data_IF_489537942064
#
_entry.id   IF_489537942064
#
_cell.length_a   1.000
_cell.length_b   1.000
_cell.length_c   1.000
_cell.angle_alpha   90.00
_cell.angle_beta   90.00
_cell.angle_gamma   90.00
#
_symmetry.space_group_name_H-M   'P 1'
#
loop_
_entity.id
_entity.type
_entity.pdbx_description
1 polymer ?
#
# COMPACT_ATOMS: atom_id res chain seq x y z
N UNK A 1 9.26 -14.77 -22.95
CA UNK A 1 9.37 -15.22 -21.85
C UNK A 1 8.87 -15.43 -20.67
N UNK A 2 7.41 -15.50 -20.92
CA UNK A 2 6.36 -16.00 -19.78
C UNK A 2 6.41 -17.69 -19.98
N UNK A 3 7.09 -18.73 -20.40
CA UNK A 3 6.85 -19.86 -20.71
C UNK A 3 8.36 -20.67 -19.73
N UNK A 4 9.10 -19.84 -19.55
CA UNK A 4 10.04 -20.45 -18.82
C UNK A 4 10.35 -20.64 -17.22
N UNK A 5 9.31 -19.82 -16.58
CA UNK A 5 9.11 -19.30 -15.04
C UNK A 5 8.18 -20.63 -14.53
N UNK A 6 7.30 -20.95 -15.22
CA UNK A 6 6.23 -21.84 -15.22
C UNK A 6 6.89 -23.58 -15.17
N UNK A 7 7.89 -23.65 -15.81
CA UNK A 7 8.85 -24.71 -16.36
C UNK A 7 9.92 -24.90 -14.66
N UNK A 8 10.27 -24.01 -14.60
CA UNK A 8 10.91 -23.93 -13.24
C UNK A 8 10.55 -24.25 -12.08
N UNK A 9 9.04 -24.16 -11.75
CA UNK A 9 8.35 -24.14 -10.80
C UNK A 9 7.72 -25.49 -10.53
N UNK A 10 7.58 -26.04 -12.09
CA UNK A 10 7.39 -27.50 -12.01
C UNK A 10 8.13 -28.87 -11.86
N UNK A 11 9.20 -28.17 -11.93
CA UNK A 11 11.03 -28.97 -11.80
C UNK A 11 11.27 -28.87 -10.07
N UNK A 12 11.01 -27.78 -9.79
CA UNK A 12 11.13 -27.68 -8.08
C UNK A 12 9.81 -28.35 -7.57
N UNK A 13 8.57 -28.66 -7.91
CA UNK A 13 7.73 -29.11 -6.83
C UNK A 13 7.60 -30.71 -6.88
N UNK A 14 8.37 -31.21 -8.35
CA UNK A 14 8.85 -32.65 -8.61
C UNK A 14 9.96 -32.83 -7.79
N UNK A 15 10.93 -32.25 -7.54
CA UNK A 15 12.19 -32.56 -6.71
C UNK A 15 11.98 -32.57 -5.22
N UNK A 16 10.74 -31.86 -4.85
CA UNK A 16 10.64 -31.70 -3.41
C UNK A 16 9.48 -32.93 -3.05
N UNK A 17 8.56 -34.11 -3.99
CA UNK A 17 8.14 -34.84 -4.07
C UNK A 17 8.91 -35.65 -3.76
N UNK A 18 10.00 -36.15 -4.57
CA UNK A 18 11.27 -37.13 -4.77
C UNK A 18 12.20 -37.64 -3.43
N UNK A 19 12.26 -35.92 -2.54
CA UNK A 19 13.34 -36.56 -1.41
C UNK A 19 12.16 -36.31 -0.57
N UNK A 20 11.00 -36.73 -0.30
CA UNK A 20 10.18 -37.20 0.64
C UNK A 20 9.92 -38.62 0.91
N UNK A 21 9.82 -39.21 -0.54
CA UNK A 21 10.16 -40.53 -0.83
C UNK A 21 10.87 -41.79 -0.41
N UNK A 22 12.19 -41.02 -0.55
CA UNK A 22 13.52 -41.46 -0.26
C UNK A 22 14.00 -41.25 1.02
N UNK A 23 13.22 -40.08 1.92
CA UNK A 23 13.58 -40.11 3.21
C UNK A 23 12.45 -40.84 3.79
N UNK A 24 11.55 -41.40 3.58
CA UNK A 24 10.77 -42.37 3.96
C UNK A 24 11.22 -43.74 3.86
N UNK A 25 11.82 -44.49 2.71
CA UNK A 25 12.57 -45.21 2.42
C UNK A 25 13.18 -45.15 3.21
N UNK A 26 14.57 -44.56 3.80
CA UNK A 26 15.72 -44.89 4.72
C UNK A 26 15.22 -44.71 5.82
N UNK A 27 13.96 -44.62 6.46
CA UNK A 27 13.04 -44.79 7.72
C UNK A 27 13.17 -45.92 8.08
N UNK A 28 12.58 -46.50 6.52
CA UNK A 28 12.04 -47.80 6.83
C UNK A 28 13.14 -48.89 6.88
N UNK A 29 14.32 -48.76 6.45
CA UNK A 29 15.41 -49.37 6.29
C UNK A 29 16.22 -49.37 7.69
N UNK A 30 15.95 -48.12 8.46
CA UNK A 30 16.34 -47.95 9.85
C UNK A 30 16.12 -48.50 10.69
N UNK A 31 14.80 -48.88 10.66
CA UNK A 31 13.93 -49.05 11.55
C UNK A 31 13.47 -50.67 11.88
N UNK A 32 14.34 -51.30 11.11
CA UNK A 32 14.36 -52.90 10.65
C UNK A 32 13.20 -53.91 10.86
N UNK A 33 12.69 -54.57 9.66
CA UNK A 33 11.41 -55.10 9.33
C UNK A 33 11.54 -56.30 10.84
N UNK A 34 11.73 -56.28 12.08
CA UNK A 34 11.74 -57.03 13.37
C UNK A 34 11.13 -56.79 13.76
N UNK A 35 9.67 -55.85 14.15
CA UNK A 35 9.13 -56.15 14.86
C UNK A 35 7.62 -55.94 14.93
N UNK A 36 7.53 -56.86 14.35
CA UNK A 36 5.96 -57.63 14.18
C UNK A 36 6.00 -58.69 14.77
N UNK A 37 6.59 -59.38 15.76
CA UNK A 37 6.19 -59.95 17.12
C UNK A 37 5.68 -59.66 17.84
N UNK A 38 4.53 -59.93 17.94
CA UNK A 38 3.20 -60.00 19.12
C UNK A 38 4.10 -60.22 20.25
N UNK A 39 3.99 -58.95 20.90
CA UNK A 39 4.06 -58.52 22.15
C UNK A 39 2.37 -58.46 22.52
N UNK A 40 1.59 -59.20 23.17
CA UNK A 40 0.68 -58.63 24.11
C UNK A 40 1.26 -58.09 25.21
N UNK A 41 1.21 -56.61 25.12
CA UNK A 41 1.58 -55.62 25.89
C UNK A 41 0.49 -56.10 27.15
N UNK A 42 0.74 -55.95 28.16
CA UNK A 42 -0.15 -55.46 29.37
C UNK A 42 -0.47 -53.91 28.95
N UNK A 43 -1.12 -53.67 28.65
CA UNK A 43 -1.51 -52.48 28.99
C UNK A 43 -1.21 -51.83 30.50
N UNK A 44 -0.24 -51.12 30.93
CA UNK A 44 0.11 -50.66 32.24
C UNK A 44 -0.77 -49.75 32.17
N UNK A 45 -1.24 -49.39 33.32
CA UNK A 45 -2.42 -47.89 34.18
C UNK A 45 -1.34 -46.82 34.09
N UNK A 46 -0.01 -46.81 34.05
CA UNK A 46 0.77 -45.91 33.44
C UNK A 46 0.45 -44.97 32.07
N UNK A 47 -0.01 -45.67 30.51
CA UNK A 47 -0.05 -45.28 29.29
C UNK A 47 -1.36 -44.72 29.42
N UNK A 48 -2.28 -44.99 30.38
CA UNK A 48 -3.74 -44.05 30.32
C UNK A 48 -3.29 -42.98 31.31
N UNK A 49 -2.37 -42.82 31.93
CA UNK A 49 -2.28 -41.67 33.11
C UNK A 49 -1.41 -40.88 32.19
N UNK A 50 -0.80 -41.09 31.02
CA UNK A 50 -0.04 -40.61 30.30
C UNK A 50 -0.82 -39.94 29.29
N UNK A 51 -1.66 -40.75 28.38
CA UNK A 51 -3.11 -39.89 27.86
C UNK A 51 -3.73 -38.93 28.37
N UNK A 52 -4.25 -39.20 29.41
CA UNK A 52 -5.07 -38.49 30.03
C UNK A 52 -4.19 -36.90 30.16
N UNK A 53 -2.99 -36.81 30.85
CA UNK A 53 -1.87 -35.86 31.03
C UNK A 53 -1.77 -34.73 30.01
N UNK A 54 -1.58 -35.69 28.64
CA UNK A 54 -1.26 -35.21 27.33
C UNK A 54 -2.51 -34.50 26.49
N UNK A 55 -3.88 -35.04 26.99
CA UNK A 55 -5.09 -34.32 26.40
C UNK A 55 -5.34 -33.22 27.89
N UNK A 56 -5.00 -33.11 28.44
CA UNK A 56 -5.24 -32.27 29.36
C UNK A 56 -4.08 -30.75 28.87
N UNK A 57 -2.91 -31.27 28.81
CA UNK A 57 -2.14 -30.27 27.99
C UNK A 57 -2.00 -29.39 26.86
N UNK A 58 -3.14 -30.58 25.99
CA UNK A 58 -3.84 -30.29 24.40
C UNK A 58 -4.63 -29.26 24.77
N UNK A 59 -5.68 -29.61 26.00
CA UNK A 59 -6.64 -28.87 25.96
C UNK A 59 -6.31 -27.29 26.79
N UNK A 60 -5.19 -26.82 27.45
CA UNK A 60 -5.23 -26.35 28.10
C UNK A 60 -3.80 -24.99 26.92
N UNK A 61 -3.26 -25.82 26.24
CA UNK A 61 -3.13 -25.34 25.63
C UNK A 61 -3.63 -24.27 23.86
N UNK A 62 -4.89 -25.16 23.99
CA UNK A 62 -6.34 -24.44 22.94
C UNK A 62 -6.92 -23.58 23.60
N UNK A 63 -6.86 -23.74 24.95
CA UNK A 63 -7.69 -22.47 26.11
C UNK A 63 -6.40 -21.20 25.41
N UNK A 64 -5.79 -21.53 25.84
CA UNK A 64 -4.19 -20.13 25.78
C UNK A 64 -4.51 -19.74 24.27
N UNK A 65 -4.51 -20.72 23.65
CA UNK A 65 -4.13 -19.87 22.33
C UNK A 65 -5.67 -18.74 21.63
N UNK A 66 -7.13 -19.74 22.14
CA UNK A 66 -7.98 -18.68 22.06
C UNK A 66 -8.24 -17.79 22.89
N UNK A 67 -7.28 -17.79 23.99
CA UNK A 67 -7.48 -15.95 25.00
C UNK A 67 -6.38 -15.36 24.11
N UNK A 68 -5.04 -16.02 23.81
CA UNK A 68 -4.25 -15.07 22.93
C UNK A 68 -5.04 -13.92 21.81
N UNK A 69 -5.95 -14.94 20.75
CA UNK A 69 -6.59 -14.59 19.86
C UNK A 69 -7.67 -13.31 20.15
N UNK A 70 -8.41 -14.06 21.55
CA UNK A 70 -8.96 -12.64 21.65
C UNK A 70 -8.71 -11.82 22.06
N UNK A 71 -7.98 -11.45 23.55
CA UNK A 71 -6.61 -10.42 23.52
C UNK A 71 -6.08 -9.61 22.13
N UNK A 72 -5.65 -10.18 21.44
CA UNK A 72 -5.03 -9.76 19.92
C UNK A 72 -6.25 -9.04 19.12
N UNK A 73 -7.22 -9.58 19.15
CA UNK A 73 -8.77 -8.68 18.55
C UNK A 73 -9.22 -6.90 19.30
N UNK A 74 -8.97 -7.59 20.71
CA UNK A 74 -9.13 -6.56 21.51
C UNK A 74 -8.33 -5.87 21.78
N UNK A 75 -7.13 -5.97 21.35
CA UNK A 75 -6.20 -4.75 21.46
C UNK A 75 -5.98 -4.01 19.51
N UNK A 76 -6.64 -4.96 18.88
CA UNK A 76 -7.00 -4.22 17.39
C UNK A 76 -7.89 -3.36 17.54
N UNK A 77 -9.37 -3.90 18.06
CA UNK A 77 -10.24 -2.93 18.05
C UNK A 77 -10.21 -1.56 19.15
N UNK A 78 -9.17 -1.74 20.00
CA UNK A 78 -8.98 -0.68 20.62
C UNK A 78 -7.67 0.29 19.63
N UNK A 79 -6.91 -0.06 18.99
CA UNK A 79 -5.98 0.58 18.05
C UNK A 79 -7.44 0.97 17.36
N UNK A 80 -8.33 0.69 16.51
CA UNK A 80 -8.62 1.04 15.27
C UNK A 80 -9.74 2.83 16.35
N UNK A 81 -10.11 2.32 17.51
CA UNK A 81 -10.66 3.31 18.25
C UNK A 81 -10.40 4.69 18.27
N UNK A 82 -8.87 3.95 18.48
CA UNK A 82 -8.21 5.28 19.52
C UNK A 82 -7.54 6.36 17.87
N UNK A 83 -7.61 5.62 17.02
CA UNK A 83 -7.35 6.30 15.57
C UNK A 83 -8.43 6.70 15.07
N UNK A 84 -9.61 6.09 15.24
CA UNK A 84 -10.87 7.04 14.81
C UNK A 84 -10.99 8.12 15.77
N UNK A 85 -10.62 8.12 17.06
CA UNK A 85 -10.96 9.47 18.17
C UNK A 85 -9.90 10.10 17.53
N UNK A 86 -8.89 10.22 17.05
CA UNK A 86 -7.82 11.04 16.17
C UNK A 86 -8.11 11.76 15.28
N UNK A 87 -8.76 10.88 14.03
CA UNK A 87 -8.96 11.51 13.10
C UNK A 87 -10.26 12.16 13.58
N UNK A 88 -11.73 12.33 14.17
CA UNK A 88 -12.48 13.02 15.12
C UNK A 88 -11.93 14.22 15.36
N UNK A 89 -10.70 14.34 16.47
CA UNK A 89 -10.26 15.63 16.75
C UNK A 89 -9.34 16.42 15.92
N UNK A 90 -8.66 15.71 14.98
CA UNK A 90 -8.20 16.36 13.90
C UNK A 90 -8.83 16.93 13.32
N UNK A 91 -10.15 16.53 12.61
CA UNK A 91 -11.12 17.22 11.59
C UNK A 91 -11.88 18.08 12.55
N UNK A 92 -12.07 18.16 13.24
CA UNK A 92 -12.67 19.71 14.35
C UNK A 92 -11.74 20.39 14.55
N UNK A 93 -10.22 20.33 14.81
CA UNK A 93 -9.35 21.35 14.96
C UNK A 93 -9.80 21.72 13.66
N UNK A 94 -9.55 21.13 12.23
CA UNK A 94 -9.27 21.62 11.20
C UNK A 94 -10.35 22.77 10.83
N UNK A 95 -11.67 22.03 11.00
CA UNK A 95 -12.91 22.70 10.94
C UNK A 95 -12.78 24.14 11.45
N UNK A 96 -12.21 24.40 12.88
CA UNK A 96 -12.13 25.45 13.61
C UNK A 96 -11.00 26.47 12.67
N UNK A 97 -10.25 25.97 12.33
CA UNK A 97 -8.85 26.53 11.62
C UNK A 97 -9.23 26.86 10.67
N UNK A 98 -10.09 26.17 9.73
CA UNK A 98 -10.16 26.76 8.52
C UNK A 98 -10.77 28.32 7.90
N UNK A 99 -11.26 28.80 8.68
CA UNK A 99 -11.96 30.11 8.97
C UNK A 99 -10.71 31.00 8.66
N UNK A 100 -9.53 30.20 9.49
CA UNK A 100 -8.81 31.64 9.55
C UNK A 100 -7.52 31.01 8.71
N UNK A 101 -7.19 29.78 8.45
CA UNK A 101 -5.90 29.76 7.74
C UNK A 101 -6.32 29.87 5.65
N UNK A 102 -5.57 30.55 5.31
CA UNK A 102 -5.36 30.75 3.54
C UNK A 102 -4.33 29.37 3.24
N UNK A 103 -4.87 28.68 2.67
CA UNK A 103 -4.10 27.27 1.38
C UNK A 103 -3.25 28.61 0.94
N UNK A 104 -1.89 27.45 0.62
CA UNK A 104 -1.05 28.62 -0.24
C UNK A 104 -1.21 27.91 -1.81
N UNK A 105 -1.42 29.02 -2.69
CA UNK A 105 -1.73 28.16 -4.19
C UNK A 105 -0.58 27.73 -4.65
N UNK A 106 -1.54 26.36 -5.22
CA UNK A 106 -0.32 25.86 -6.80
C UNK A 106 -0.20 26.94 -7.87
N UNK A 107 0.50 27.72 -8.82
CA UNK A 107 0.43 28.22 -9.17
C UNK A 107 1.14 27.77 -10.72
N UNK A 108 0.62 27.55 -11.62
CA UNK A 108 1.18 26.80 -13.35
C UNK A 108 0.87 28.01 -13.99
N UNK A 109 1.74 28.70 -14.59
CA UNK A 109 1.78 29.53 -15.74
C UNK A 109 0.83 30.62 -15.40
N UNK A 110 0.41 31.28 -14.17
CA UNK A 110 -0.09 32.54 -13.90
C UNK A 110 -1.46 31.63 -13.67
N UNK A 111 -1.76 30.52 -13.63
CA UNK A 111 -3.14 30.45 -12.66
C UNK A 111 -2.99 29.59 -11.92
N UNK A 112 -4.17 29.58 -10.67
CA UNK A 112 -4.24 28.41 -9.59
C UNK A 112 -4.79 27.22 -9.80
N UNK A 113 -4.61 26.21 -9.55
CA UNK A 113 -4.46 24.87 -9.94
C UNK A 113 -5.58 24.79 -8.50
N UNK A 114 -4.86 24.63 -7.44
CA UNK A 114 -5.43 24.37 -5.78
C UNK A 114 -4.71 24.83 -5.00
N UNK A 115 -4.66 24.46 -3.53
CA UNK A 115 -4.68 25.22 -2.59
C UNK A 115 -4.09 24.04 -2.08
N UNK A 116 -2.42 24.20 -1.13
CA UNK A 116 -2.26 23.34 -0.52
C UNK A 116 -1.89 23.79 1.38
N UNK A 117 -2.42 23.35 1.96
CA UNK A 117 -2.60 23.93 3.39
C UNK A 117 -1.88 22.81 4.74
N UNK A 118 -1.52 21.76 4.41
CA UNK A 118 -0.80 20.88 5.22
C UNK A 118 0.82 21.00 5.23
N UNK A 119 1.44 20.98 5.95
CA UNK A 119 2.89 20.48 6.38
C UNK A 119 2.91 19.46 6.28
N UNK A 120 3.91 18.02 5.00
CA UNK A 120 4.47 17.12 4.99
C UNK A 120 5.59 16.94 4.73
N UNK A 121 6.42 15.69 5.90
CA UNK A 121 8.01 15.09 5.67
C UNK A 121 8.74 16.55 5.54
N UNK A 122 8.72 16.99 7.11
CA UNK A 122 9.96 18.04 6.79
C UNK A 122 9.35 19.56 5.80
N UNK A 123 7.80 19.67 4.60
CA UNK A 123 7.99 20.76 3.29
C UNK A 123 6.89 21.35 4.45
N UNK A 124 7.25 22.70 3.81
CA UNK A 124 6.07 23.20 4.56
C UNK A 124 5.11 23.89 3.22
N UNK A 125 3.61 23.92 3.82
CA UNK A 125 2.66 24.36 2.88
C UNK A 125 3.24 25.27 1.60
N UNK A 126 4.08 26.46 1.62
CA UNK A 126 4.47 27.12 0.52
C UNK A 126 5.87 25.62 -0.14
N UNK A 127 6.64 25.46 0.44
CA UNK A 127 7.51 24.51 -0.38
C UNK A 127 7.30 23.63 -1.00
N UNK A 128 6.01 22.88 -0.90
CA UNK A 128 5.10 21.83 -1.42
C UNK A 128 4.61 22.73 -2.42
N UNK A 129 4.11 23.49 -2.25
CA UNK A 129 3.26 24.58 -3.49
C UNK A 129 4.10 24.54 -4.42
N UNK A 130 5.37 25.30 -4.38
CA UNK A 130 6.40 25.90 -4.91
C UNK A 130 6.82 24.25 -6.16
N UNK A 131 7.14 23.30 -5.08
CA UNK A 131 7.39 21.76 -5.60
C UNK A 131 6.63 21.29 -6.65
N UNK A 132 5.13 21.41 -6.41
CA UNK A 132 4.04 20.67 -7.45
C UNK A 132 3.93 21.61 -8.75
N UNK A 133 4.24 22.71 -8.40
CA UNK A 133 4.12 23.97 -9.39
C UNK A 133 5.26 23.72 -10.94
N UNK A 134 6.50 23.36 -9.80
CA UNK A 134 7.37 23.24 -10.99
C UNK A 134 7.28 22.29 -11.48
N UNK A 135 7.12 21.25 -10.80
CA UNK A 135 7.12 19.59 -11.20
C UNK A 135 6.22 19.41 -12.68
N UNK A 136 4.80 20.27 -12.37
CA UNK A 136 3.64 20.65 -13.11
C UNK A 136 4.44 21.30 -14.39
N UNK A 137 4.91 22.25 -14.35
CA UNK A 137 5.22 23.29 -15.29
C UNK A 137 6.39 22.57 -16.39
N UNK A 138 7.48 21.78 -15.45
CA UNK A 138 8.50 21.29 -16.49
C UNK A 138 7.88 19.85 -17.23
N UNK A 139 6.79 19.36 -16.86
CA UNK A 139 6.02 18.43 -17.42
C UNK A 139 5.21 19.18 -18.46
N UNK A 140 4.77 19.78 -18.37
CA UNK A 140 4.33 21.10 -19.19
C UNK A 140 5.17 21.13 -20.46
N UNK A 141 6.05 21.51 -20.43
CA UNK A 141 6.84 22.02 -21.50
C UNK A 141 7.59 20.69 -22.28
N UNK A 142 7.58 19.57 -21.90
CA UNK A 142 7.68 18.57 -23.12
C UNK A 142 6.91 18.07 -24.08
N UNK A 143 7.81 17.98 -25.04
CA UNK A 143 7.10 18.45 -26.53
C UNK A 143 6.00 16.70 -26.46
N UNK A 144 6.43 15.71 -26.05
CA UNK A 144 6.12 14.36 -26.27
C UNK A 144 4.92 14.03 -24.89
N UNK A 145 4.55 14.74 -24.11
CA UNK A 145 4.01 14.93 -23.44
C UNK A 145 2.37 14.18 -23.52
N UNK A 146 1.67 13.26 -22.73
CA UNK A 146 0.40 12.69 -23.50
C UNK A 146 -0.45 12.60 -21.53
N UNK A 147 -1.09 13.69 -21.09
CA UNK A 147 -1.39 14.33 -20.21
C UNK A 147 -2.48 13.53 -19.80
N UNK A 148 -3.47 12.30 -20.22
CA UNK A 148 -3.85 11.26 -20.17
C UNK A 148 -3.17 10.09 -19.47
N UNK A 149 -1.86 9.84 -19.95
CA UNK A 149 -1.10 9.71 -18.87
C UNK A 149 -0.71 9.16 -17.39
N UNK A 150 -1.21 10.38 -16.78
CA UNK A 150 -0.86 10.66 -15.39
C UNK A 150 -1.97 9.98 -14.85
N UNK A 151 -1.38 9.37 -14.03
CA UNK A 151 -1.76 7.91 -12.77
C UNK A 151 -1.89 8.76 -11.61
N UNK A 152 -3.13 7.85 -10.38
CA UNK A 152 -2.75 7.92 -9.10
C UNK A 152 -2.25 6.68 -8.74
N UNK A 153 -1.27 7.06 -7.60
CA UNK A 153 -0.66 5.50 -6.92
C UNK A 153 -0.92 6.36 -4.83
N UNK A 154 -1.33 5.08 -4.88
CA UNK A 154 -1.93 5.13 -3.09
C UNK A 154 -1.37 3.90 -2.72
N UNK A 155 -0.55 4.80 -1.46
CA UNK A 155 -0.07 3.88 -0.72
C UNK A 155 -0.85 3.82 0.61
N UNK A 156 -0.48 3.16 1.81
CA UNK A 156 -0.95 3.02 3.36
C UNK A 156 -1.38 4.81 3.80
N UNK A 157 -0.18 5.57 3.47
CA UNK A 157 -0.40 7.21 4.06
C UNK A 157 -0.55 7.82 2.70
N UNK A 158 -0.30 8.02 1.86
CA UNK A 158 0.37 9.01 0.80
C UNK A 158 -1.10 8.33 -0.43
N UNK A 159 -1.45 8.96 -1.46
CA UNK A 159 -1.92 9.40 -2.77
C UNK A 159 -1.02 10.13 -3.89
N UNK A 160 -0.42 9.54 -4.04
CA UNK A 160 0.87 9.99 -5.37
C UNK A 160 0.26 10.16 -6.53
N UNK A 161 0.22 11.86 -6.90
CA UNK A 161 0.02 11.91 -8.60
C UNK A 161 1.08 11.80 -9.64
N UNK A 162 1.08 10.59 -10.24
CA UNK A 162 2.16 10.08 -11.13
C UNK A 162 2.26 10.69 -12.80
N UNK A 163 3.26 10.76 -13.08
CA UNK A 163 3.39 10.63 -14.59
C UNK A 163 5.15 9.80 -15.05
N UNK A 164 4.68 8.66 -15.32
CA UNK A 164 5.79 7.69 -15.10
C UNK A 164 6.31 7.49 -14.03
N UNK A 165 7.99 7.54 -13.80
CA UNK A 165 8.30 7.50 -12.61
C UNK A 165 8.62 9.09 -11.63
N UNK A 166 7.79 10.11 -12.45
CA UNK A 166 7.86 10.94 -11.33
C UNK A 166 6.67 11.56 -10.26
N UNK A 167 7.07 11.57 -9.53
CA UNK A 167 5.75 12.47 -8.60
C UNK A 167 5.37 14.11 -8.91
N UNK A 168 4.45 14.49 -8.75
CA UNK A 168 3.63 15.72 -9.59
C UNK A 168 3.46 16.25 -8.00
N UNK A 169 2.45 15.53 -7.31
CA UNK A 169 1.81 15.70 -5.96
C UNK A 169 1.65 14.66 -5.29
N UNK A 170 1.83 14.93 -4.02
CA UNK A 170 1.32 14.12 -3.30
C UNK A 170 0.41 14.54 -1.98
N UNK A 171 -0.45 13.78 -1.92
CA UNK A 171 -1.95 13.77 -1.09
C UNK A 171 -2.10 13.00 0.02
N UNK A 172 -2.04 13.39 1.36
CA UNK A 172 -2.40 13.06 2.37
C UNK A 172 -3.72 12.71 3.13
N UNK A 173 -4.29 12.12 4.07
CA UNK A 173 -5.22 12.27 4.58
C UNK A 173 -5.35 13.71 5.43
N UNK A 174 -4.50 14.36 5.86
CA UNK A 174 -4.59 15.65 6.39
C UNK A 174 -5.12 16.45 5.32
N UNK A 175 -4.52 16.39 4.75
CA UNK A 175 -5.01 17.03 2.96
C UNK A 175 -6.42 17.11 2.97
N UNK A 176 -6.50 16.14 2.59
CA UNK A 176 -8.20 15.09 2.51
C UNK A 176 -9.48 16.49 3.99
N UNK A 177 -8.82 16.01 4.70
CA UNK A 177 -9.36 16.72 5.78
C UNK A 177 -9.40 18.36 5.84
N UNK A 178 -8.51 18.98 5.08
CA UNK A 178 -8.84 20.69 4.63
C UNK A 178 -9.31 20.75 3.87
N UNK A 179 -9.84 19.83 3.02
CA UNK A 179 -10.92 20.01 2.00
C UNK A 179 -12.05 19.51 2.06
N UNK A 180 -12.39 18.61 3.20
CA UNK A 180 -14.07 18.28 3.47
C UNK A 180 -14.12 16.61 2.67
N UNK A 181 -12.85 16.27 2.29
CA UNK A 181 -12.44 14.85 1.18
C UNK A 181 -12.11 14.26 2.06
N UNK A 182 -12.25 12.75 1.23
CA UNK A 182 -11.43 11.44 1.37
C UNK A 182 -9.56 12.26 0.59
N UNK A 183 -8.91 11.34 0.92
CA UNK A 183 -7.62 11.81 0.10
C UNK A 183 -7.39 11.13 -0.98
N UNK A 184 -8.44 10.03 -1.28
CA UNK A 184 -8.20 9.61 -2.98
C UNK A 184 -9.01 10.53 -3.72
N UNK A 185 -10.29 10.62 -2.82
CA UNK A 185 -11.09 11.90 -3.64
C UNK A 185 -10.52 13.07 -3.95
N UNK A 186 -9.81 13.81 -3.25
CA UNK A 186 -8.80 14.71 -3.28
C UNK A 186 -7.94 14.21 -4.48
N UNK A 187 -7.56 13.40 -4.58
CA UNK A 187 -5.80 13.05 -5.46
C UNK A 187 -6.64 13.44 -7.24
N UNK A 188 -8.05 12.20 -7.06
CA UNK A 188 -8.74 12.25 -8.66
C UNK A 188 -9.34 13.63 -8.40
N UNK A 189 -9.57 14.52 -7.92
CA UNK A 189 -10.21 15.72 -8.49
C UNK A 189 -8.61 16.63 -8.93
N UNK A 190 -7.44 16.52 -7.58
CA UNK A 190 -6.63 17.35 -8.63
C UNK A 190 -5.79 16.79 -9.64
N UNK A 191 -5.75 15.51 -9.65
CA UNK A 191 -5.57 14.87 -10.87
C UNK A 191 -5.99 15.39 -12.62
N UNK A 192 -7.53 15.64 -12.71
CA UNK A 192 -8.64 16.13 -13.40
C UNK A 192 -7.79 17.70 -13.64
N UNK A 193 -7.99 18.15 -12.66
CA UNK A 193 -7.27 19.97 -12.72
C UNK A 193 -6.08 19.62 -13.69
N UNK A 194 -4.73 18.81 -12.96
CA UNK A 194 -3.28 19.28 -13.70
C UNK A 194 -3.31 18.62 -14.79
N UNK A 195 -4.64 17.96 -15.12
CA UNK A 195 -4.52 16.97 -16.81
C UNK A 195 -5.38 18.21 -17.52
N UNK A 196 -6.34 18.98 -16.98
CA UNK A 196 -6.69 19.69 -18.05
C UNK A 196 -5.73 20.91 -18.36
N UNK A 197 -5.31 21.72 -17.46
CA UNK A 197 -4.19 22.27 -17.79
C UNK A 197 -2.60 21.80 -18.34
N UNK A 198 -2.05 20.79 -18.34
CA UNK A 198 -1.10 20.11 -19.42
C UNK A 198 -1.87 20.14 -20.63
N UNK A 199 -2.91 19.85 -20.86
CA UNK A 199 -3.61 19.91 -22.27
C UNK A 199 -3.69 20.97 -22.92
N UNK A 200 -4.18 22.22 -22.00
CA UNK A 200 -3.85 23.43 -22.26
C UNK A 200 -2.73 23.75 -22.66
N UNK A 201 -1.56 23.98 -21.86
CA UNK A 201 -0.16 24.32 -21.91
C UNK A 201 0.55 23.19 -23.69
N UNK A 202 -0.38 22.43 -23.61
CA UNK A 202 0.24 21.38 -24.98
C UNK A 202 -0.73 21.95 -26.21
N UNK A 203 -1.91 22.60 -26.23
CA UNK A 203 -2.62 22.91 -27.37
C UNK A 203 -1.91 24.62 -27.51
N UNK A 204 -1.13 25.49 -26.37
CA UNK A 204 -0.59 26.87 -26.57
C UNK A 204 0.80 26.50 -27.46
N UNK A 205 1.39 25.52 -26.39
CA UNK A 205 2.85 25.20 -27.52
C UNK A 205 3.25 24.97 -28.61
N UNK A 206 1.65 23.81 -29.33
CA UNK A 206 1.30 23.73 -30.89
C UNK A 206 1.64 24.72 -31.41
N UNK A 207 0.78 25.99 -30.71
CA UNK A 207 -0.23 27.09 -31.63
C UNK A 207 1.15 27.76 -31.89
N UNK A 208 1.74 28.07 -30.85
CA UNK A 208 2.78 29.03 -31.30
C UNK A 208 4.12 28.71 -31.84
N UNK A 209 4.72 27.18 -32.23
CA UNK A 209 5.05 26.44 -33.48
C UNK A 209 4.26 26.73 -34.39
N UNK A 210 3.04 26.32 -34.38
CA UNK A 210 3.09 26.73 -36.02
C UNK A 210 2.77 28.01 -36.26
N UNK A 211 2.63 28.69 -35.16
CA UNK A 211 3.06 30.32 -35.57
C UNK A 211 4.42 31.22 -36.09
N UNK A 212 5.48 30.54 -35.38
CA UNK A 212 6.28 30.93 -35.93
C UNK A 212 6.81 30.14 -37.58
N UNK A 213 6.35 28.74 -37.62
CA UNK A 213 6.61 28.81 -39.05
C UNK A 213 5.98 29.58 -39.99
N UNK A 214 4.78 30.42 -39.79
CA UNK A 214 4.12 31.23 -40.86
C UNK A 214 4.82 32.37 -41.00
N UNK A 215 5.75 33.23 -39.71
CA UNK A 215 6.26 34.17 -39.74
C UNK A 215 7.82 34.06 -40.50
N UNK A 216 8.66 32.86 -40.66
CA UNK A 216 9.14 32.78 -41.12
C UNK A 216 9.65 32.21 -42.69
N UNK A 217 8.29 32.03 -43.18
CA UNK A 217 7.68 31.99 -45.14
C UNK A 217 7.78 33.49 -45.48
#
# INVERSE_FOLDING_TARGET
MRKNRLFCLFISLVFTIGASAQLVEKVREFLGDDTLKTHSVIRSDSDSANIADMKRELETARLNEANMRMEMEQLKLQAYAADSVKLVQQKLRIDSLRKFTQGVPVVVEGDTLFYIYAKRGGHTPQQRAVMNATAITELGKRFNLKPDSLYLESSDIVTDLMYGDKVLASFTDQDGLWEGRTRDQLAADKRHIVVDKLKDMKKEHSLWQLGKRIIFF
#
